data_IF_153759748659
#
_entry.id   IF_153759748659
#
_cell.length_a   1.000
_cell.length_b   1.000
_cell.length_c   1.000
_cell.angle_alpha   90.00
_cell.angle_beta   90.00
_cell.angle_gamma   90.00
#
_symmetry.space_group_name_H-M   'P 1'
#
loop_
_entity.id
_entity.type
_entity.pdbx_description
1 polymer ?
#
# COMPACT_ATOMS: atom_id res chain seq x y z
N UNK A 1 -7.37 20.90 -35.10
CA UNK A 1 -7.81 21.30 -34.13
C UNK A 1 -8.56 19.57 -33.16
N UNK A 2 -9.53 19.71 -33.99
CA UNK A 2 -10.36 18.05 -33.12
C UNK A 2 -9.54 16.99 -34.07
N UNK A 3 -8.80 16.77 -34.89
CA UNK A 3 -8.24 15.79 -34.94
C UNK A 3 -7.07 15.58 -34.65
N UNK A 4 -6.40 16.28 -33.41
CA UNK A 4 -5.22 16.46 -32.67
C UNK A 4 -6.02 15.92 -31.21
N UNK A 5 -6.87 16.18 -30.74
CA UNK A 5 -7.73 15.53 -29.82
C UNK A 5 -7.99 13.98 -30.05
N UNK A 6 -8.83 13.74 -30.93
CA UNK A 6 -8.40 12.47 -31.22
C UNK A 6 -7.94 11.33 -31.12
N UNK A 7 -6.09 11.55 -31.70
CA UNK A 7 -5.51 11.07 -31.69
C UNK A 7 -4.68 11.20 -30.61
N UNK A 8 -5.16 11.74 -29.80
CA UNK A 8 -4.61 11.98 -28.31
C UNK A 8 -5.39 11.30 -27.28
N UNK A 9 -6.37 11.04 -27.35
CA UNK A 9 -7.29 10.70 -26.16
C UNK A 9 -7.81 11.96 -25.52
N UNK A 10 -8.08 12.90 -26.18
CA UNK A 10 -8.16 14.23 -25.17
C UNK A 10 -9.44 14.84 -24.82
N UNK A 11 -9.96 15.43 -24.19
CA UNK A 11 -11.24 15.82 -23.25
C UNK A 11 -10.96 17.04 -24.14
N UNK A 12 -12.36 17.69 -24.41
CA UNK A 12 -12.78 19.23 -25.01
C UNK A 12 -13.75 19.72 -24.24
N UNK A 13 -13.25 20.71 -23.28
CA UNK A 13 -13.94 21.23 -22.36
C UNK A 13 -14.45 22.59 -23.52
N UNK A 14 -15.90 22.91 -23.03
CA UNK A 14 -16.30 24.18 -23.68
C UNK A 14 -17.44 24.78 -22.37
N UNK A 15 -16.62 25.72 -22.45
CA UNK A 15 -16.95 26.73 -20.57
C UNK A 15 -18.12 27.65 -21.45
N UNK A 16 -19.52 27.59 -21.18
CA UNK A 16 -20.89 28.83 -21.40
C UNK A 16 -20.54 28.30 -22.86
N UNK A 17 -20.02 27.65 -23.97
CA UNK A 17 -20.20 27.06 -25.64
C UNK A 17 -21.03 25.92 -25.87
N UNK A 18 -21.60 26.11 -26.56
CA UNK A 18 -22.11 24.84 -27.71
C UNK A 18 -21.19 24.39 -28.86
N UNK A 19 -21.52 22.90 -28.78
CA UNK A 19 -20.25 22.50 -30.46
C UNK A 19 -21.63 22.94 -30.99
N UNK A 20 -20.58 23.17 -32.48
CA UNK A 20 -21.93 23.69 -33.57
C UNK A 20 -22.11 22.24 -33.98
N UNK A 21 -23.38 21.73 -34.83
CA UNK A 21 -23.79 20.46 -35.11
C UNK A 21 -23.06 19.75 -35.72
N UNK A 22 -21.72 19.96 -36.61
CA UNK A 22 -20.75 19.64 -37.23
C UNK A 22 -19.38 19.21 -36.05
N UNK A 23 -19.28 20.08 -35.14
CA UNK A 23 -18.65 19.55 -34.53
C UNK A 23 -18.69 18.33 -33.50
N UNK A 24 -19.97 18.42 -33.17
CA UNK A 24 -20.45 17.82 -32.08
C UNK A 24 -20.70 16.29 -32.64
N UNK A 25 -21.27 15.73 -34.05
CA UNK A 25 -21.14 15.02 -34.59
C UNK A 25 -19.85 14.23 -35.30
N UNK A 26 -18.43 15.37 -35.41
CA UNK A 26 -17.68 14.82 -35.12
C UNK A 26 -16.40 14.05 -33.92
N UNK A 27 -17.00 15.05 -33.07
CA UNK A 27 -16.82 14.38 -31.86
C UNK A 27 -17.31 12.83 -31.90
N UNK A 28 -18.52 12.46 -31.49
CA UNK A 28 -18.86 11.59 -31.50
C UNK A 28 -18.51 10.55 -32.60
N UNK A 29 -17.52 10.80 -33.73
CA UNK A 29 -17.73 9.41 -34.52
C UNK A 29 -16.25 9.58 -34.53
N UNK A 30 -15.24 10.32 -34.11
CA UNK A 30 -14.33 9.73 -33.16
C UNK A 30 -13.88 9.65 -32.27
N UNK A 31 -14.73 9.39 -31.46
CA UNK A 31 -14.59 9.48 -29.52
C UNK A 31 -14.35 9.95 -29.16
N UNK A 32 -14.13 11.25 -29.28
CA UNK A 32 -13.64 12.58 -28.27
C UNK A 32 -14.88 13.01 -27.37
N UNK A 33 -14.51 13.25 -26.62
CA UNK A 33 -15.56 13.42 -25.44
C UNK A 33 -15.53 15.18 -25.27
N UNK A 34 -16.80 15.56 -25.68
CA UNK A 34 -16.78 17.44 -24.84
C UNK A 34 -17.64 17.43 -23.99
N UNK A 35 -17.02 18.08 -23.18
CA UNK A 35 -17.83 18.70 -21.62
C UNK A 35 -17.96 19.48 -21.65
N UNK A 36 -19.27 20.04 -21.64
CA UNK A 36 -19.66 21.63 -21.34
C UNK A 36 -20.25 22.10 -19.79
N UNK A 37 -19.25 23.32 -19.43
CA UNK A 37 -19.30 23.87 -18.01
C UNK A 37 -19.46 25.15 -18.04
N UNK A 38 -20.68 25.53 -16.92
CA UNK A 38 -21.20 26.68 -16.50
C UNK A 38 -20.02 27.97 -15.81
N UNK A 39 -19.79 26.46 -14.45
CA UNK A 39 -18.54 27.28 -13.72
C UNK A 39 -17.48 26.71 -13.69
N UNK A 40 -16.04 27.71 -13.95
CA UNK A 40 -14.75 26.93 -14.20
C UNK A 40 -14.21 26.38 -13.44
N UNK A 41 -14.87 26.15 -11.73
CA UNK A 41 -14.53 25.19 -10.52
C UNK A 41 -15.15 24.08 -11.24
N UNK A 42 -15.98 23.66 -11.73
CA UNK A 42 -16.77 22.02 -11.75
C UNK A 42 -15.72 21.65 -13.25
N UNK A 43 -15.20 22.34 -14.17
CA UNK A 43 -14.53 22.26 -14.95
C UNK A 43 -13.27 22.01 -14.36
N UNK A 44 -12.54 22.60 -13.59
CA UNK A 44 -11.32 22.16 -12.67
C UNK A 44 -11.79 21.23 -12.12
N UNK A 45 -12.13 20.79 -11.70
CA UNK A 45 -12.46 19.41 -10.17
C UNK A 45 -13.00 18.15 -11.16
N UNK A 46 -13.74 18.02 -12.66
CA UNK A 46 -13.90 17.22 -13.42
C UNK A 46 -12.35 16.79 -14.35
N UNK A 47 -11.82 17.84 -14.39
CA UNK A 47 -10.33 17.36 -15.56
C UNK A 47 -9.43 17.16 -14.37
N UNK A 48 -9.37 17.45 -12.89
CA UNK A 48 -8.59 16.76 -11.95
C UNK A 48 -9.00 15.24 -11.56
N UNK A 49 -10.27 14.50 -11.08
CA UNK A 49 -10.90 13.95 -11.22
C UNK A 49 -10.37 13.34 -12.44
N UNK A 50 -10.85 13.27 -13.40
CA UNK A 50 -10.09 12.41 -15.24
C UNK A 50 -8.72 11.70 -14.51
N UNK A 51 -7.96 13.38 -14.66
CA UNK A 51 -6.48 12.83 -14.34
C UNK A 51 -6.03 12.27 -13.31
N UNK A 52 -6.68 11.80 -12.46
CA UNK A 52 -6.11 11.20 -11.14
C UNK A 52 -6.73 9.70 -10.99
N UNK A 53 -7.89 9.55 -12.19
CA UNK A 53 -7.91 8.15 -12.41
C UNK A 53 -7.48 7.53 -13.45
N UNK A 54 -6.11 8.40 -14.02
CA UNK A 54 -4.91 7.55 -15.15
C UNK A 54 -3.84 7.33 -14.30
N UNK A 55 -4.11 7.74 -13.13
CA UNK A 55 -2.82 7.43 -12.02
C UNK A 55 -2.96 5.95 -11.54
N UNK A 56 -1.72 5.32 -11.94
CA UNK A 56 -1.37 3.82 -11.51
C UNK A 56 -1.36 4.13 -9.57
N UNK A 57 -2.33 3.06 -9.18
CA UNK A 57 -1.83 3.27 -7.18
C UNK A 57 -0.41 3.13 -6.91
N UNK A 58 -0.35 3.39 -6.06
CA UNK A 58 0.81 3.69 -5.51
C UNK A 58 1.11 2.72 -4.49
N UNK A 59 2.27 1.73 -3.89
CA UNK A 59 1.95 0.80 -3.16
C UNK A 59 3.19 1.55 -2.29
N UNK A 60 2.47 1.58 -0.75
CA UNK A 60 3.21 2.11 0.61
C UNK A 60 3.35 0.80 1.34
N UNK A 61 4.48 1.33 2.26
CA UNK A 61 4.56 0.25 3.41
C UNK A 61 4.20 0.64 4.52
N UNK A 62 3.04 0.87 4.96
CA UNK A 62 2.61 0.65 6.80
C UNK A 62 3.08 0.01 7.65
N UNK A 63 4.00 0.64 8.55
CA UNK A 63 4.12 -0.40 9.93
C UNK A 63 2.58 -0.81 10.42
N UNK A 64 2.62 -1.73 10.55
CA UNK A 64 1.77 -2.34 11.73
C UNK A 64 2.19 -2.57 13.31
N UNK A 65 2.90 -2.97 13.18
CA UNK A 65 3.76 -2.87 14.87
C UNK A 65 5.31 -3.04 15.15
N UNK A 66 5.22 -3.00 16.30
CA UNK A 66 6.61 -2.98 16.84
C UNK A 66 6.62 -4.15 17.57
N UNK A 67 8.34 -5.03 17.75
CA UNK A 67 7.89 -6.23 18.62
C UNK A 67 9.78 -6.14 19.37
N UNK A 68 9.67 -5.95 20.26
CA UNK A 68 11.12 -6.68 21.25
C UNK A 68 11.31 -8.23 21.52
N UNK A 69 12.61 -8.33 20.98
CA UNK A 69 13.25 -9.98 21.18
C UNK A 69 13.67 -10.20 22.84
N UNK A 70 12.80 -10.89 23.38
CA UNK A 70 12.91 -10.91 25.08
C UNK A 70 14.46 -11.94 24.92
N UNK A 71 13.53 -13.21 24.06
CA UNK A 71 14.30 -14.69 24.03
C UNK A 71 14.26 -15.16 22.76
N UNK A 72 15.76 -16.51 22.54
CA UNK A 72 15.43 -16.82 21.36
C UNK A 72 15.78 -18.24 21.59
N UNK A 73 14.93 -18.61 20.91
CA UNK A 73 14.67 -20.60 21.00
C UNK A 73 14.83 -20.83 19.57
N UNK A 74 16.04 -22.44 19.60
CA UNK A 74 16.31 -22.80 18.58
C UNK A 74 15.16 -24.16 18.64
N UNK A 75 14.26 -24.57 17.70
CA UNK A 75 13.58 -25.75 17.55
C UNK A 75 14.30 -26.49 16.73
N UNK A 76 14.32 -27.60 16.46
CA UNK A 76 15.08 -28.68 15.59
C UNK A 76 14.12 -28.69 14.11
N UNK A 77 12.73 -28.60 14.46
CA UNK A 77 11.92 -28.81 13.87
C UNK A 77 11.26 -27.84 12.47
N UNK A 78 11.69 -26.56 13.38
CA UNK A 78 11.03 -24.84 12.91
C UNK A 78 12.09 -24.11 12.55
N UNK A 79 13.23 -24.28 13.48
CA UNK A 79 14.08 -23.33 12.90
C UNK A 79 14.23 -22.24 14.60
N UNK A 80 14.83 -21.05 14.07
CA UNK A 80 15.11 -20.13 15.07
C UNK A 80 13.39 -19.29 15.52
N UNK A 81 13.25 -19.48 16.92
CA UNK A 81 11.69 -18.83 16.95
C UNK A 81 12.00 -18.02 18.04
N UNK A 82 11.52 -16.65 17.93
CA UNK A 82 11.92 -15.90 18.83
C UNK A 82 10.85 -15.06 19.86
N UNK A 83 10.98 -15.16 21.12
CA UNK A 83 10.21 -14.99 22.13
C UNK A 83 10.18 -13.52 22.65
N UNK A 84 9.21 -12.81 21.91
CA UNK A 84 9.30 -10.82 22.11
C UNK A 84 7.70 -10.97 22.61
N UNK A 85 7.84 -9.26 22.83
CA UNK A 85 6.64 -8.77 23.04
C UNK A 85 6.20 -7.58 22.06
N UNK A 86 4.95 -7.90 21.62
CA UNK A 86 4.80 -6.74 20.90
C UNK A 86 4.52 -4.95 22.30
N UNK A 87 5.75 -3.99 21.10
CA UNK A 87 5.35 -3.07 21.94
C UNK A 87 4.50 -1.61 21.64
N UNK A 88 4.11 -1.66 20.39
CA UNK A 88 3.42 -1.25 19.53
C UNK A 88 2.62 -1.82 18.68
N UNK A 89 1.30 -1.47 18.24
CA UNK A 89 0.35 -1.96 17.09
C UNK A 89 0.18 -3.30 17.65
N UNK A 90 -0.36 -4.25 16.09
CA UNK A 90 -0.86 -5.61 16.23
C UNK A 90 -0.12 -6.21 14.85
N UNK A 91 0.81 -7.29 15.58
CA UNK A 91 1.37 -7.76 14.65
C UNK A 91 0.16 -9.11 13.89
N UNK A 92 0.47 -9.15 12.74
CA UNK A 92 -0.63 -10.80 12.01
C UNK A 92 0.47 -11.40 11.00
N UNK A 93 0.19 -12.35 11.27
CA UNK A 93 0.90 -13.56 10.79
C UNK A 93 1.24 -13.45 9.12
N UNK A 94 0.05 -12.75 8.21
CA UNK A 94 0.18 -12.49 7.57
C UNK A 94 1.23 -11.09 6.77
N UNK A 95 1.44 -10.50 7.76
CA UNK A 95 2.42 -9.27 7.75
C UNK A 95 3.63 -9.60 7.56
N UNK A 96 4.65 -8.61 6.62
CA UNK A 96 5.87 -8.68 6.23
C UNK A 96 6.85 -8.28 7.62
N UNK A 97 8.10 -8.73 7.57
CA UNK A 97 8.80 -8.22 8.83
C UNK A 97 10.31 -8.03 8.58
N UNK A 98 10.88 -6.93 9.18
CA UNK A 98 12.19 -6.62 9.08
C UNK A 98 12.72 -6.58 11.02
N UNK A 99 13.78 -7.32 10.57
CA UNK A 99 14.67 -7.49 11.93
C UNK A 99 15.82 -6.42 12.03
N UNK A 100 15.67 -5.65 12.91
CA UNK A 100 16.55 -4.24 13.34
C UNK A 100 17.01 -5.04 14.51
N UNK A 101 18.48 -4.28 14.12
CA UNK A 101 19.42 -3.96 15.26
C UNK A 101 20.45 -2.88 15.22
N UNK A 102 20.35 -2.25 16.29
CA UNK A 102 21.22 -1.25 16.45
C UNK A 102 20.44 -0.25 15.17
N UNK A 103 19.72 0.29 15.35
CA UNK A 103 18.78 0.89 14.65
C UNK A 103 19.00 0.52 12.86
N UNK A 104 19.84 -0.37 12.36
CA UNK A 104 19.72 -1.33 10.74
C UNK A 104 19.23 -2.33 10.52
N UNK A 105 18.45 -2.38 9.53
CA UNK A 105 17.62 -3.50 9.59
C UNK A 105 18.80 -4.18 8.78
N UNK A 106 18.58 -5.65 9.57
CA UNK A 106 19.68 -6.59 8.54
C UNK A 106 18.95 -7.80 8.06
N UNK A 107 17.65 -7.66 7.96
CA UNK A 107 16.95 -8.78 7.52
C UNK A 107 15.33 -8.49 6.94
N UNK A 108 14.96 -8.52 5.86
CA UNK A 108 13.69 -8.54 5.54
C UNK A 108 13.21 -9.79 5.22
N UNK A 109 11.58 -10.16 5.46
CA UNK A 109 11.39 -11.46 4.61
C UNK A 109 9.82 -11.38 5.34
N UNK A 110 8.92 -12.58 5.13
CA UNK A 110 7.98 -12.85 5.41
C UNK A 110 8.05 -13.57 7.09
N UNK A 111 6.62 -13.49 8.06
CA UNK A 111 6.86 -14.04 9.18
C UNK A 111 6.69 -15.74 8.86
N UNK A 112 6.99 -16.39 9.50
CA UNK A 112 6.54 -18.41 9.09
C UNK A 112 5.85 -18.49 9.88
N UNK A 113 6.31 -18.30 11.19
CA UNK A 113 5.04 -18.31 12.43
C UNK A 113 4.90 -17.53 13.64
N UNK A 114 3.54 -17.91 13.91
CA UNK A 114 3.47 -16.71 14.82
C UNK A 114 2.12 -17.47 15.92
N UNK A 115 2.95 -17.47 17.31
CA UNK A 115 2.20 -18.45 18.56
C UNK A 115 2.21 -17.45 19.58
N UNK A 116 1.40 -17.91 20.30
CA UNK A 116 0.93 -17.31 21.93
C UNK A 116 1.01 -18.44 22.47
N UNK A 117 1.60 -18.76 23.56
CA UNK A 117 2.47 -19.65 24.29
C UNK A 117 2.28 -20.93 23.55
N UNK A 118 1.30 -22.11 23.25
CA UNK A 118 1.93 -23.41 22.46
C UNK A 118 0.74 -23.53 21.58
N UNK A 119 0.07 -22.03 21.21
CA UNK A 119 -1.34 -22.03 19.97
C UNK A 119 -0.75 -21.31 18.68
N UNK A 120 -1.03 -21.84 17.78
CA UNK A 120 -1.01 -20.69 16.22
C UNK A 120 -1.91 -19.70 16.73
N UNK A 121 -1.44 -18.07 16.85
CA UNK A 121 -2.77 -17.51 16.29
C UNK A 121 -2.67 -16.37 15.15
N UNK A 122 -3.53 -15.72 14.65
CA UNK A 122 -3.61 -15.22 13.33
C UNK A 122 -3.18 -13.58 13.52
N UNK A 123 -2.75 -13.13 14.71
CA UNK A 123 -2.44 -11.84 15.35
C UNK A 123 -2.42 -11.86 16.70
N UNK A 124 -1.26 -10.76 17.21
CA UNK A 124 -1.20 -10.58 18.41
C UNK A 124 -1.26 -8.93 18.70
N UNK A 125 -2.14 -8.35 19.99
CA UNK A 125 -1.70 -7.07 19.97
C UNK A 125 -0.99 -6.61 21.24
N UNK A 126 -0.62 -5.29 21.35
CA UNK A 126 0.04 -4.83 21.86
C UNK A 126 -0.16 -5.14 23.28
N UNK A 127 1.38 -4.81 23.89
CA UNK A 127 1.54 -5.46 25.53
C UNK A 127 1.10 -7.09 25.58
N UNK A 128 1.04 -7.78 24.37
CA UNK A 128 1.26 -9.10 24.67
C UNK A 128 2.58 -9.31 24.63
N UNK A 129 2.78 -11.25 25.02
CA UNK A 129 3.93 -11.60 24.57
C UNK A 129 3.45 -12.79 23.13
N UNK A 130 4.62 -13.20 22.35
CA UNK A 130 4.10 -14.26 21.47
C UNK A 130 5.90 -14.84 21.13
N UNK A 131 5.48 -15.64 20.12
CA UNK A 131 6.42 -16.92 19.71
C UNK A 131 6.46 -16.14 18.44
N UNK A 132 7.51 -15.46 17.59
CA UNK A 132 7.96 -14.85 15.91
C UNK A 132 9.03 -16.09 15.33
N UNK A 133 8.65 -16.53 14.21
CA UNK A 133 9.45 -16.86 13.33
C UNK A 133 9.67 -16.25 12.24
N UNK A 134 10.75 -16.35 11.59
CA UNK A 134 11.01 -15.63 10.37
C UNK A 134 11.88 -16.22 9.23
N UNK A 135 10.71 -16.49 7.91
CA UNK A 135 11.15 -17.22 7.09
C UNK A 135 12.64 -17.17 6.51
N UNK A 136 13.19 -18.38 6.16
CA UNK A 136 14.84 -18.25 6.13
C UNK A 136 15.71 -17.17 6.82
N UNK A 137 15.28 -17.16 8.15
CA UNK A 137 16.04 -15.62 9.27
C UNK A 137 16.68 -17.20 9.98
N UNK A 138 17.68 -16.48 10.27
CA UNK A 138 18.62 -17.59 11.65
C UNK A 138 19.37 -16.45 12.09
N UNK A 139 19.24 -15.39 11.92
CA UNK A 139 20.20 -14.55 13.05
C UNK A 139 18.96 -13.53 13.89
N UNK A 140 18.43 -14.18 14.48
CA UNK A 140 17.36 -13.47 15.54
C UNK A 140 18.34 -13.47 16.63
N UNK A 141 18.47 -12.15 17.47
CA UNK A 141 19.31 -12.21 18.91
C UNK A 141 18.47 -11.27 19.54
N UNK A 142 18.63 -11.67 21.02
CA UNK A 142 18.18 -10.60 22.28
C UNK A 142 18.18 -9.09 22.35
N UNK A 143 17.15 -9.17 21.91
CA UNK A 143 17.49 -7.11 22.00
C UNK A 143 17.42 -6.95 21.09
N UNK A 144 17.04 -7.48 19.82
CA UNK A 144 16.91 -7.18 18.42
C UNK A 144 15.20 -6.84 18.25
N UNK A 145 14.96 -5.87 17.18
CA UNK A 145 13.51 -5.33 17.42
C UNK A 145 13.01 -5.80 16.11
N UNK A 146 11.67 -6.30 16.00
CA UNK A 146 11.11 -6.63 14.77
C UNK A 146 9.80 -5.71 14.54
N UNK A 147 9.84 -5.44 13.22
CA UNK A 147 9.36 -4.04 12.40
C UNK A 147 8.58 -4.86 11.72
N UNK A 148 6.86 -4.89 11.98
CA UNK A 148 5.70 -5.58 11.03
C UNK A 148 5.26 -4.64 9.85
N UNK A 149 5.25 -5.10 9.33
CA UNK A 149 4.17 -3.71 8.05
C UNK A 149 3.73 -4.54 7.28
N UNK A 150 2.85 -3.99 6.86
CA UNK A 150 1.88 -4.17 5.39
C UNK A 150 2.19 -3.48 4.03
N UNK A 151 2.04 -3.92 2.52
CA UNK A 151 2.04 -3.46 1.76
C UNK A 151 0.21 -2.91 1.16
N UNK A 152 0.31 -1.34 1.09
CA UNK A 152 -1.23 -1.01 0.74
C UNK A 152 -1.18 -0.44 -0.51
N UNK A 153 -1.90 0.17 -1.40
CA UNK A 153 -2.30 0.23 -2.25
C UNK A 153 -2.60 1.90 -1.96
N UNK A 154 -2.49 2.86 -2.48
CA UNK A 154 -2.87 4.29 -1.88
C UNK A 154 -2.67 4.91 -3.22
N UNK A 155 -4.23 5.20 -3.82
CA UNK A 155 -4.89 5.95 -4.94
C UNK A 155 -3.81 7.51 -4.99
N UNK A 156 -3.54 7.74 -6.10
CA UNK A 156 -2.06 8.54 -5.96
C UNK A 156 -3.55 9.77 -6.27
N UNK A 157 -3.15 11.32 -5.60
CA UNK A 157 -3.96 12.54 -6.04
C UNK A 157 -3.18 13.44 -6.34
N UNK A 158 -3.27 14.36 -7.02
CA UNK A 158 -3.07 15.29 -7.93
C UNK A 158 -2.70 16.59 -6.54
#
# INVERSE_FOLDING_TARGET
MLFRSAASDAIIVGFQVRPSGAAGKMADQEGVDIRKYSVIYDAIEEVKAAMEGMLAPEVKEQITATIEIREVFNITKVGLVAGAMVKTGKVKRSDKARLIRDGIVIFTGNINALKRFKDDVKEVGTNFECGISLVNCNDMKVGDMIETFEEIEVKQTL
#
